data_IF_266692673989
#
_entry.id   IF_266692673989
#
_cell.length_a   1.000
_cell.length_b   1.000
_cell.length_c   1.000
_cell.angle_alpha   90.00
_cell.angle_beta   90.00
_cell.angle_gamma   90.00
#
_symmetry.space_group_name_H-M   'P 1'
#
loop_
_entity.id
_entity.type
_entity.pdbx_description
1 polymer ?
#
# COMPACT_ATOMS: atom_id res chain seq x y z
N UNK A 1 6.22 19.68 5.39
CA UNK A 1 5.66 19.65 4.10
C UNK A 1 5.47 18.10 3.47
N UNK A 2 6.39 16.88 3.92
CA UNK A 2 6.38 15.79 3.70
C UNK A 2 7.15 15.14 5.35
N UNK A 3 5.63 15.31 6.02
CA UNK A 3 6.31 14.73 7.52
C UNK A 3 5.76 13.02 7.79
N UNK A 4 4.76 12.79 7.23
CA UNK A 4 4.09 10.93 7.25
C UNK A 4 3.79 10.63 5.81
N UNK A 5 4.63 9.96 5.40
CA UNK A 5 4.28 8.83 3.69
C UNK A 5 3.37 7.66 4.37
N UNK A 6 2.88 7.31 3.04
CA UNK A 6 2.38 5.98 3.37
C UNK A 6 2.36 5.32 2.12
N UNK A 7 3.06 3.78 2.06
CA UNK A 7 3.17 3.48 0.71
C UNK A 7 2.24 2.31 0.84
N UNK A 8 1.23 2.06 0.14
CA UNK A 8 0.55 0.69 -0.26
C UNK A 8 1.52 -0.29 -1.19
N UNK A 9 1.42 -1.32 -0.84
CA UNK A 9 2.04 -2.45 -1.22
C UNK A 9 1.42 -4.00 -1.77
N UNK A 10 1.38 -4.45 -2.80
CA UNK A 10 1.11 -5.42 -2.76
C UNK A 10 1.58 -6.57 -3.80
N UNK A 11 3.03 -6.28 -3.55
CA UNK A 11 4.10 -7.05 -4.23
C UNK A 11 4.31 -6.81 -5.63
N UNK A 12 3.65 -6.06 -6.48
CA UNK A 12 3.87 -6.07 -8.04
C UNK A 12 4.94 -5.13 -8.02
N UNK A 13 5.16 -5.19 -9.24
CA UNK A 13 6.67 -4.71 -9.68
C UNK A 13 6.66 -3.14 -9.35
N UNK A 14 5.53 -2.34 -10.05
CA UNK A 14 5.18 -1.04 -9.49
C UNK A 14 5.00 -0.78 -7.89
N UNK A 15 4.37 -1.27 -7.27
CA UNK A 15 4.88 -1.31 -5.68
C UNK A 15 6.32 -1.50 -4.95
N UNK A 16 6.86 -2.02 -5.57
CA UNK A 16 8.35 -2.35 -5.03
C UNK A 16 9.35 -1.08 -5.64
N UNK A 17 8.45 -0.72 -7.10
CA UNK A 17 9.48 0.88 -6.94
C UNK A 17 8.92 1.56 -6.13
N UNK A 18 7.63 1.68 -6.35
CA UNK A 18 7.22 2.57 -4.67
C UNK A 18 7.74 2.31 -3.89
N UNK A 19 8.13 1.39 -2.99
CA UNK A 19 8.60 1.39 -1.70
C UNK A 19 10.10 2.01 -1.87
N UNK A 20 10.98 1.92 -2.76
CA UNK A 20 11.86 2.09 -2.87
C UNK A 20 11.92 3.54 -3.08
N UNK A 21 11.42 4.58 -3.75
CA UNK A 21 10.98 5.85 -3.55
C UNK A 21 10.57 6.19 -2.33
N UNK A 22 9.39 5.86 -1.53
CA UNK A 22 9.14 6.27 -0.35
C UNK A 22 10.33 5.94 0.61
N UNK A 23 11.43 4.90 0.72
CA UNK A 23 12.43 4.94 1.20
C UNK A 23 13.38 6.19 1.48
N UNK A 24 13.45 6.31 -0.10
CA UNK A 24 14.57 7.35 -0.46
C UNK A 24 13.84 8.71 0.28
N UNK A 25 12.65 9.05 -0.02
CA UNK A 25 11.62 10.13 0.77
C UNK A 25 12.16 9.71 2.40
N UNK A 26 11.63 9.25 2.56
CA UNK A 26 11.47 9.29 4.18
C UNK A 26 12.36 9.47 4.53
N UNK A 27 13.88 8.81 3.94
CA UNK A 27 15.27 9.24 4.62
C UNK A 27 15.82 10.60 4.39
N UNK A 28 15.26 11.14 3.27
CA UNK A 28 15.79 12.61 3.26
C UNK A 28 15.10 13.60 3.65
N UNK A 29 13.48 13.28 3.82
CA UNK A 29 13.05 14.12 4.50
C UNK A 29 12.97 14.10 6.19
N UNK A 30 12.99 13.07 6.84
CA UNK A 30 13.16 12.32 8.07
C UNK A 30 11.89 12.19 8.54
N UNK A 31 11.03 11.79 7.37
CA UNK A 31 9.64 11.52 7.54
C UNK A 31 9.47 9.83 7.90
N UNK A 32 8.13 10.25 8.84
CA UNK A 32 7.51 8.57 9.22
C UNK A 32 7.02 7.94 8.06
N UNK A 33 7.42 6.85 8.26
CA UNK A 33 6.72 5.82 7.08
C UNK A 33 5.74 4.84 7.29
N UNK A 34 4.65 4.85 6.23
CA UNK A 34 3.65 4.03 6.91
C UNK A 34 3.68 3.52 5.58
N UNK A 35 3.51 2.00 5.61
CA UNK A 35 3.55 0.25 4.43
C UNK A 35 2.50 -0.50 5.11
N UNK A 36 1.34 -0.23 4.05
CA UNK A 36 0.24 -0.73 4.01
C UNK A 36 -0.26 -1.94 2.98
N UNK A 37 -0.25 -2.83 3.23
CA UNK A 37 -1.11 -4.07 2.91
C UNK A 37 -2.31 -4.31 3.15
N UNK A 38 -3.41 -4.17 1.90
CA UNK A 38 -4.61 -4.21 1.73
C UNK A 38 -5.08 -5.78 1.12
N UNK A 39 -5.61 -6.84 1.70
CA UNK A 39 -6.21 -7.84 1.12
C UNK A 39 -7.32 -8.00 1.23
N UNK A 40 -7.62 -8.00 -0.06
CA UNK A 40 -9.09 -8.33 -0.73
C UNK A 40 -9.73 -9.40 -0.22
N UNK A 41 -10.90 -9.23 0.39
CA UNK A 41 -12.15 -10.28 0.68
C UNK A 41 -12.53 -10.70 -0.30
N UNK A 42 -12.25 -12.49 -0.31
CA UNK A 42 -13.25 -13.21 -1.02
C UNK A 42 -14.87 -12.92 -1.75
N UNK A 43 -14.89 -12.89 -2.80
CA UNK A 43 -16.72 -12.19 -3.09
C UNK A 43 -16.77 -13.16 -3.43
N UNK A 44 -17.17 -14.90 -3.13
CA UNK A 44 -17.97 -16.06 -2.79
C UNK A 44 -17.08 -16.83 -1.77
N UNK A 45 -18.28 -17.37 -1.58
CA UNK A 45 -17.80 -18.96 -0.71
C UNK A 45 -18.83 -19.03 0.68
N UNK A 46 -18.77 -19.85 0.99
CA UNK A 46 -19.23 -20.54 2.84
C UNK A 46 -18.50 -19.08 3.66
N UNK A 47 -18.97 -19.05 4.84
CA UNK A 47 -18.69 -18.22 5.84
C UNK A 47 -17.51 -19.15 6.60
N UNK A 48 -17.55 -19.90 6.52
CA UNK A 48 -15.94 -20.37 7.16
C UNK A 48 -15.12 -20.94 6.25
N UNK A 49 -15.13 -20.49 5.11
CA UNK A 49 -14.28 -21.39 4.12
C UNK A 49 -14.08 -19.37 3.66
N UNK A 50 -14.70 -18.58 3.84
CA UNK A 50 -14.47 -17.10 3.73
C UNK A 50 -13.40 -16.65 4.75
N UNK A 51 -13.76 -17.08 5.61
CA UNK A 51 -12.41 -17.16 7.15
C UNK A 51 -11.21 -17.35 6.71
N UNK A 52 -10.91 -18.38 6.74
CA UNK A 52 -10.17 -19.48 6.46
C UNK A 52 -9.44 -18.39 5.75
N UNK A 53 -10.04 -18.43 4.29
CA UNK A 53 -9.02 -17.52 2.89
C UNK A 53 -8.95 -16.12 3.38
N UNK A 54 -9.43 -15.56 4.84
CA UNK A 54 -8.69 -14.35 4.68
C UNK A 54 -8.21 -14.19 5.67
N UNK A 55 -7.89 -15.05 6.73
CA UNK A 55 -6.73 -15.05 7.20
C UNK A 55 -5.43 -15.81 7.15
N UNK A 56 -5.80 -16.86 5.75
CA UNK A 56 -4.53 -17.06 4.48
C UNK A 56 -3.66 -15.99 3.77
N UNK A 57 -4.89 -14.55 3.75
CA UNK A 57 -4.17 -13.24 2.86
C UNK A 57 -3.49 -12.96 3.69
N UNK A 58 -3.96 -12.80 5.26
CA UNK A 58 -3.73 -11.85 6.02
C UNK A 58 -2.09 -12.37 6.21
N UNK A 59 -1.67 -13.57 6.72
CA UNK A 59 -0.75 -14.16 6.50
C UNK A 59 0.26 -14.01 5.48
N UNK A 60 -0.73 -14.27 4.05
CA UNK A 60 0.06 -14.09 3.01
C UNK A 60 1.02 -12.61 2.94
N UNK A 61 0.32 -11.67 3.12
CA UNK A 61 1.06 -10.03 3.23
C UNK A 61 2.01 -9.84 3.97
N UNK A 62 1.17 -10.28 5.27
CA UNK A 62 2.43 -10.03 6.72
C UNK A 62 3.54 -10.63 6.21
N UNK A 63 3.87 -11.73 5.47
CA UNK A 63 5.14 -12.39 5.36
C UNK A 63 5.58 -11.62 3.79
N UNK A 64 4.62 -11.11 3.09
CA UNK A 64 5.56 -10.46 2.06
C UNK A 64 5.82 -9.40 2.78
N UNK A 65 5.41 -8.34 3.28
CA UNK A 65 6.00 -6.76 4.42
C UNK A 65 7.28 -7.57 5.09
N UNK A 66 7.34 -8.82 5.68
CA UNK A 66 8.58 -9.11 6.59
C UNK A 66 10.06 -8.16 5.86
N UNK A 67 11.29 -8.75 4.85
CA UNK A 67 11.85 -7.96 3.95
C UNK A 67 11.76 -6.65 4.50
N UNK A 68 10.66 -5.86 3.78
CA UNK A 68 10.53 -4.87 3.91
C UNK A 68 10.90 -4.16 5.40
N UNK A 69 10.73 -4.60 6.19
CA UNK A 69 10.78 -4.40 7.71
C UNK A 69 12.50 -3.89 7.53
N UNK A 70 13.18 -5.01 7.38
CA UNK A 70 14.75 -4.68 7.52
C UNK A 70 15.33 -3.75 6.54
N UNK A 71 14.71 -3.47 5.45
CA UNK A 71 15.18 -2.54 4.19
C UNK A 71 14.95 -0.47 5.25
N UNK A 72 13.52 -1.12 6.02
CA UNK A 72 13.24 0.40 6.91
C UNK A 72 13.94 0.73 8.11
N UNK A 73 15.06 -0.55 8.44
CA UNK A 73 15.41 -0.28 9.97
C UNK A 73 16.26 1.29 9.64
N UNK A 74 16.30 2.14 10.99
CA UNK A 74 16.82 3.00 10.99
C UNK A 74 15.79 4.36 10.52
N UNK A 75 14.49 3.77 10.18
CA UNK A 75 13.30 5.02 10.18
C UNK A 75 12.26 4.40 10.84
N UNK A 76 12.01 5.80 11.20
CA UNK A 76 10.17 5.44 11.95
C UNK A 76 9.07 4.79 10.98
N UNK A 77 8.92 3.47 11.23
CA UNK A 77 8.52 3.02 10.36
C UNK A 77 7.47 2.03 10.87
N UNK A 78 5.67 2.02 10.41
CA UNK A 78 4.59 1.07 10.80
C UNK A 78 4.45 0.55 9.86
N UNK A 79 4.14 -0.60 9.78
CA UNK A 79 3.60 -2.00 8.77
C UNK A 79 2.30 -2.99 9.33
N UNK A 80 1.62 -2.53 8.40
CA UNK A 80 -0.09 -2.86 8.51
C UNK A 80 -0.76 -3.65 7.63
N UNK A 81 -1.41 -4.70 8.18
CA UNK A 81 -2.49 -5.10 6.62
C UNK A 81 -3.66 -5.52 7.00
N UNK A 82 -4.42 -4.88 5.83
CA UNK A 82 -6.25 -4.67 6.18
C UNK A 82 -6.59 -5.69 5.43
N UNK A 83 -7.72 -6.00 5.88
CA UNK A 83 -8.75 -6.13 4.66
C UNK A 83 -9.98 -5.52 4.49
N UNK A 84 -10.26 -5.88 2.78
CA UNK A 84 -11.39 -4.93 2.51
C UNK A 84 -10.60 -4.29 1.25
N UNK A 85 -11.33 -3.41 0.70
CA UNK A 85 -11.24 -2.43 -0.64
C UNK A 85 -10.15 -2.09 -0.38
N UNK A 86 -8.71 -2.08 -1.34
CA UNK A 86 -7.20 -1.66 -1.42
C UNK A 86 -7.86 -0.01 -1.19
N UNK A 87 -8.19 0.54 -2.33
CA UNK A 87 -8.29 2.34 -2.28
C UNK A 87 -9.28 2.83 -1.29
N UNK A 88 -10.49 2.06 -0.63
CA UNK A 88 -10.88 2.83 0.31
C UNK A 88 -10.16 2.88 1.61
N UNK A 89 -9.45 1.12 1.92
CA UNK A 89 -8.50 1.16 3.15
C UNK A 89 -7.21 2.20 2.84
N UNK A 90 -6.94 2.38 1.61
CA UNK A 90 -5.60 3.46 1.79
C UNK A 90 -5.95 4.83 2.22
N UNK A 91 -6.98 5.28 1.77
CA UNK A 91 -7.54 6.62 1.91
C UNK A 91 -8.12 6.70 3.74
N UNK A 92 -8.96 5.49 3.88
CA UNK A 92 -9.13 5.70 4.92
C UNK A 92 -8.07 5.81 5.91
N UNK A 93 -6.74 4.74 5.89
CA UNK A 93 -5.58 4.84 6.62
C UNK A 93 -5.40 6.23 6.42
N UNK A 94 -4.77 6.82 5.56
CA UNK A 94 -4.29 8.13 5.62
C UNK A 94 -5.03 8.90 5.89
N UNK A 95 -5.89 8.98 6.24
CA UNK A 95 -6.89 10.15 7.12
C UNK A 95 -6.89 10.02 8.65
N UNK A 96 -7.07 8.89 9.51
CA UNK A 96 -7.22 7.68 10.78
C UNK A 96 -5.00 8.36 11.23
N UNK A 97 -4.31 8.47 10.30
CA UNK A 97 -2.82 8.34 10.88
C UNK A 97 -2.45 9.75 10.66
N UNK A 98 -3.51 10.56 9.71
CA UNK A 98 -2.26 11.99 9.78
C UNK A 98 -1.55 11.88 8.14
N UNK A 99 -1.50 11.20 7.43
CA UNK A 99 -0.86 11.59 6.34
C UNK A 99 -1.12 12.55 5.39
N UNK A 100 0.26 12.70 5.35
CA UNK A 100 0.32 14.08 4.00
C UNK A 100 0.69 13.71 3.02
N UNK A 101 1.34 12.39 2.31
CA UNK A 101 2.14 12.44 1.33
C UNK A 101 1.69 10.56 1.10
N UNK A 102 0.98 10.24 -0.19
CA UNK A 102 0.81 9.33 -0.50
C UNK A 102 1.73 8.69 -1.65
N UNK A 103 2.16 7.31 -1.64
CA UNK A 103 2.96 6.92 -2.39
C UNK A 103 2.51 5.73 -3.14
N UNK A 104 2.10 5.01 -3.86
CA UNK A 104 1.31 4.01 -4.65
C UNK A 104 2.15 3.74 -6.60
N UNK A 105 2.24 2.86 -6.95
CA UNK A 105 2.48 2.43 -7.96
C UNK A 105 1.36 2.59 -8.89
N UNK A 106 2.02 2.47 -10.07
CA UNK A 106 0.31 3.09 -11.13
C UNK A 106 -0.35 1.88 -11.82
N UNK A 107 0.24 0.40 -11.24
CA UNK A 107 -0.83 -0.94 -11.88
C UNK A 107 -0.54 -1.94 -10.45
N UNK A 108 -1.69 -2.37 -10.26
CA UNK A 108 -1.29 -3.45 -9.59
C UNK A 108 -1.14 -5.38 -10.36
N UNK A 109 -1.13 -6.12 -9.92
CA UNK A 109 -0.93 -6.86 -10.76
C UNK A 109 -2.06 -7.68 -11.65
N UNK A 110 -1.63 -7.84 -12.88
CA UNK A 110 -2.29 -8.70 -13.69
C UNK A 110 -2.65 -7.56 -14.96
N UNK A 111 -2.25 -6.79 -15.06
CA UNK A 111 -2.84 -5.28 -15.60
C UNK A 111 -1.66 -5.59 -17.25
N UNK A 112 -1.93 -5.24 -18.67
CA UNK A 112 -1.55 -5.33 -19.40
C UNK A 112 -1.03 -4.13 -20.15
N UNK A 113 -2.07 -3.26 -20.04
CA UNK A 113 -1.96 -1.74 -20.81
C UNK A 113 -1.03 -0.65 -19.96
N UNK A 114 0.25 -0.47 -20.73
CA UNK A 114 1.48 0.39 -19.80
C UNK A 114 1.03 1.48 -20.12
N UNK A 115 -0.13 1.91 -20.35
CA UNK A 115 -0.51 3.52 -20.70
C UNK A 115 -1.60 3.53 -19.74
N UNK A 116 -2.45 2.54 -18.96
CA UNK A 116 -3.58 2.68 -18.26
C UNK A 116 -2.90 2.82 -16.91
N UNK A 117 -3.30 3.63 -16.41
CA UNK A 117 -3.18 3.70 -14.38
C UNK A 117 -4.33 2.89 -14.06
N UNK A 118 -3.37 1.99 -13.05
CA UNK A 118 -4.61 0.94 -12.48
C UNK A 118 -5.34 1.39 -11.46
N UNK A 119 -6.79 0.80 -10.76
CA UNK A 119 -8.27 1.28 -10.77
C UNK A 119 -7.85 1.34 -9.45
N UNK A 120 -6.59 1.33 -8.36
CA UNK A 120 -6.41 1.69 -7.18
C UNK A 120 -5.89 2.73 -7.30
N UNK A 121 -5.00 2.96 -7.93
CA UNK A 121 -4.52 4.32 -8.22
C UNK A 121 -5.39 5.39 -8.55
N UNK A 122 -5.72 5.07 -9.52
CA UNK A 122 -7.13 6.30 -9.80
C UNK A 122 -7.82 6.61 -9.07
N UNK A 123 -8.88 5.38 -8.14
CA UNK A 123 -9.86 6.07 -6.73
C UNK A 123 -8.63 6.56 -5.79
N UNK A 124 -7.45 6.31 -5.25
CA UNK A 124 -6.82 6.90 -4.42
C UNK A 124 -6.60 8.65 -4.20
N UNK A 125 -6.20 8.65 -5.72
CA UNK A 125 -6.24 9.92 -6.46
C UNK A 125 -7.37 11.04 -6.45
N UNK A 126 -8.48 10.26 -6.79
CA UNK A 126 -9.72 10.54 -6.88
C UNK A 126 -10.38 11.08 -5.26
N UNK A 127 -10.02 10.54 -4.41
CA UNK A 127 -10.77 9.94 -2.92
C UNK A 127 -9.66 10.79 -2.03
N UNK A 128 -8.40 10.53 -2.61
CA UNK A 128 -7.81 10.95 -1.35
C UNK A 128 -7.38 13.33 -1.24
N UNK A 129 -7.32 12.78 -0.13
CA UNK A 129 -6.71 14.86 0.34
C UNK A 129 -5.22 14.95 0.20
N UNK A 130 -4.72 13.93 0.26
CA UNK A 130 -3.29 14.13 0.64
C UNK A 130 -2.70 14.18 -1.30
N UNK A 131 -1.36 14.80 -0.73
CA UNK A 131 -0.38 14.35 -2.69
C UNK A 131 -0.19 13.08 -2.67
N UNK A 132 -0.48 12.69 -4.11
CA UNK A 132 -0.02 11.28 -4.54
C UNK A 132 0.97 11.47 -5.26
N UNK A 133 2.27 10.37 -5.07
CA UNK A 133 3.19 10.12 -5.96
C UNK A 133 2.50 8.98 -6.47
N UNK A 134 2.33 8.98 -7.88
CA UNK A 134 2.42 7.65 -9.03
C UNK A 134 3.28 6.82 -9.41
N UNK A 135 4.34 5.64 -9.03
CA UNK A 135 5.49 5.37 -9.38
C UNK A 135 5.07 4.31 -10.02
N UNK A 136 5.68 4.56 -11.56
CA UNK A 136 6.22 3.75 -12.72
C UNK A 136 7.22 2.43 -12.33
N UNK A 137 6.95 1.21 -12.63
CA UNK A 137 8.04 0.51 -12.27
C UNK A 137 8.11 -0.67 -13.05
#
# INVERSE_FOLDING_TARGET
MIHKLLIAYDGSDSAKAAFDLALDLAGKYGAELHVLAVARPPEFGAEVETEAVIESSRRHYTHLLQPLKTRAAGLTAHFEVMVGHPAEGIVLYAEDHGIDHIVVGHRGHGLFERWLLGSVARQVIAYTRCTVTVVRG
#
